data_IF_990416857751
#
_entry.id   IF_990416857751
#
_cell.length_a   1.000
_cell.length_b   1.000
_cell.length_c   1.000
_cell.angle_alpha   90.00
_cell.angle_beta   90.00
_cell.angle_gamma   90.00
#
_symmetry.space_group_name_H-M   'P 1'
#
loop_
_entity.id
_entity.type
_entity.pdbx_description
1 polymer ?
#
# COMPACT_ATOMS: atom_id res chain seq x y z
N UNK A 1 -3.11 2.52 4.59
CA UNK A 1 -3.94 2.62 4.15
C UNK A 1 -4.97 2.52 5.32
N UNK A 2 -6.02 1.44 5.35
CA UNK A 2 -6.76 1.33 6.05
C UNK A 2 -7.34 2.09 7.26
N UNK A 3 -5.98 1.87 8.13
CA UNK A 3 -5.81 2.52 9.41
C UNK A 3 -6.20 3.93 9.23
N UNK A 4 -6.15 4.59 8.40
CA UNK A 4 -5.95 5.54 8.00
C UNK A 4 -7.38 6.44 7.80
N UNK A 5 -8.61 5.21 7.15
CA UNK A 5 -9.67 5.54 6.79
C UNK A 5 -10.57 6.01 7.94
N UNK A 6 -10.72 5.43 9.12
CA UNK A 6 -11.60 5.45 10.53
C UNK A 6 -11.05 6.32 11.19
N UNK A 7 -10.43 7.47 10.89
CA UNK A 7 -10.46 8.57 12.08
C UNK A 7 -11.84 8.96 12.53
N UNK A 8 -12.02 8.08 14.23
CA UNK A 8 -12.86 8.27 15.08
C UNK A 8 -13.39 9.25 15.45
N UNK A 9 -14.68 9.86 14.45
CA UNK A 9 -15.41 11.40 15.02
C UNK A 9 -16.48 10.71 16.27
N UNK A 10 -15.30 11.35 17.35
CA UNK A 10 -16.18 11.33 18.77
C UNK A 10 -17.40 12.16 18.71
N UNK A 11 -17.22 12.94 18.06
CA UNK A 11 -19.02 14.18 17.75
C UNK A 11 -20.58 13.25 17.49
N UNK A 12 -19.93 11.81 17.00
CA UNK A 12 -21.09 11.41 16.65
C UNK A 12 -21.24 9.31 17.73
N UNK A 13 -20.42 9.62 18.39
CA UNK A 13 -20.27 8.38 19.65
C UNK A 13 -21.45 8.28 19.88
N UNK A 14 -22.61 6.95 20.58
CA UNK A 14 -23.54 6.38 20.57
C UNK A 14 -24.82 6.98 19.92
N UNK A 15 -24.77 7.48 19.12
CA UNK A 15 -26.25 8.53 18.15
C UNK A 15 -26.17 7.30 16.78
N UNK A 16 -27.00 6.41 16.33
CA UNK A 16 -27.56 5.79 15.30
C UNK A 16 -27.98 6.90 14.36
N UNK A 17 -26.83 6.94 13.49
CA UNK A 17 -27.04 7.90 11.63
C UNK A 17 -27.00 7.04 10.85
N UNK A 18 -27.99 6.78 10.25
CA UNK A 18 -28.79 5.93 8.84
C UNK A 18 -29.40 6.96 8.59
N UNK A 19 -28.68 7.08 6.77
CA UNK A 19 -29.72 7.81 5.95
C UNK A 19 -30.02 6.59 4.80
N UNK A 20 -31.36 6.35 4.65
CA UNK A 20 -31.75 5.30 3.74
C UNK A 20 -30.88 4.99 2.64
N UNK A 21 -30.61 6.27 1.69
CA UNK A 21 -29.65 6.02 0.35
C UNK A 21 -28.42 5.54 0.95
N UNK A 22 -27.91 5.65 2.14
CA UNK A 22 -26.54 5.00 2.59
C UNK A 22 -26.93 3.28 3.22
N UNK A 23 -27.87 3.15 3.31
CA UNK A 23 -28.20 1.34 3.58
C UNK A 23 -28.71 1.23 2.53
N UNK A 24 -29.46 1.49 1.42
CA UNK A 24 -29.18 0.94 0.27
C UNK A 24 -28.30 0.60 -0.31
N UNK A 25 -27.02 1.95 -0.34
CA UNK A 25 -25.84 1.78 -0.83
C UNK A 25 -24.85 0.47 0.26
N UNK A 26 -25.21 0.70 0.87
CA UNK A 26 -24.54 -0.83 1.54
C UNK A 26 -24.82 -2.15 1.18
N UNK A 27 -26.65 -2.18 1.07
CA UNK A 27 -27.11 -3.59 1.19
C UNK A 27 -26.43 -3.79 -0.47
N UNK A 28 -26.10 -2.77 -1.60
CA UNK A 28 -26.06 -3.09 -2.98
C UNK A 28 -24.31 -3.44 -2.48
N UNK A 29 -23.81 -3.39 -1.74
CA UNK A 29 -21.94 -3.68 -1.18
C UNK A 29 -22.07 -4.50 -1.03
N UNK A 30 -22.92 -5.10 -0.17
CA UNK A 30 -22.56 -6.57 0.61
C UNK A 30 -23.15 -7.46 -0.32
N UNK A 31 -24.07 -7.76 -1.55
CA UNK A 31 -24.44 -8.50 -2.28
C UNK A 31 -23.38 -8.44 -3.24
N UNK A 32 -22.89 -7.49 -3.52
CA UNK A 32 -21.66 -7.53 -4.69
C UNK A 32 -20.60 -7.90 -3.90
N UNK A 33 -20.05 -8.29 -2.66
CA UNK A 33 -18.95 -8.46 -1.68
C UNK A 33 -19.15 -9.92 -1.76
N UNK A 34 -20.61 -10.66 -2.12
CA UNK A 34 -20.55 -11.92 -1.82
C UNK A 34 -20.68 -12.33 -2.71
N UNK A 35 -21.16 -12.16 -3.82
CA UNK A 35 -21.09 -12.45 -5.43
C UNK A 35 -19.82 -12.12 -6.12
N UNK A 36 -19.36 -10.65 -5.70
CA UNK A 36 -18.44 -10.53 -6.70
C UNK A 36 -17.45 -11.52 -6.86
N UNK A 37 -16.05 -11.99 -7.84
CA UNK A 37 -15.44 -12.79 -7.32
C UNK A 37 -13.80 -11.84 -6.10
N UNK A 38 -13.01 -12.20 -5.32
CA UNK A 38 -12.86 -11.96 -4.67
C UNK A 38 -11.47 -10.99 -4.93
N UNK A 39 -10.73 -10.86 -5.93
CA UNK A 39 -10.08 -9.75 -6.30
C UNK A 39 -10.69 -8.46 -6.64
N UNK A 40 -12.16 -8.45 -7.15
CA UNK A 40 -13.07 -6.84 -6.87
C UNK A 40 -13.34 -6.66 -5.69
N UNK A 41 -12.86 -7.62 -4.90
CA UNK A 41 -13.49 -7.07 -3.01
C UNK A 41 -12.76 -5.94 -2.69
N UNK A 42 -11.31 -5.47 -3.05
CA UNK A 42 -10.84 -4.28 -2.77
C UNK A 42 -11.38 -2.93 -3.27
N UNK A 43 -11.84 -3.07 -4.60
CA UNK A 43 -12.76 -2.12 -5.01
C UNK A 43 -14.41 -1.83 -4.57
N UNK A 44 -14.61 -2.63 -3.84
CA UNK A 44 -15.81 -2.52 -3.40
C UNK A 44 -15.76 -1.71 -1.80
N UNK A 45 -14.72 -2.19 -1.54
CA UNK A 45 -14.27 -1.46 -0.04
C UNK A 45 -13.70 0.16 -0.23
N UNK A 46 -13.06 -0.04 -1.23
CA UNK A 46 -12.92 1.77 -1.73
C UNK A 46 -13.92 2.62 -2.45
N UNK A 47 -14.88 1.81 -3.00
CA UNK A 47 -16.32 2.78 -3.49
C UNK A 47 -16.94 3.17 -2.37
N UNK A 48 -17.03 2.37 -0.88
CA UNK A 48 -17.95 2.50 0.29
C UNK A 48 -17.36 3.86 0.87
N UNK A 49 -15.79 3.76 1.08
CA UNK A 49 -14.57 4.76 1.67
C UNK A 49 -14.86 5.87 1.20
N UNK A 50 -15.19 6.32 -0.23
CA UNK A 50 -14.99 7.25 -0.98
C UNK A 50 -16.18 7.86 -1.09
N UNK A 51 -17.59 7.18 -1.02
CA UNK A 51 -18.79 7.68 -1.57
C UNK A 51 -19.39 7.69 -0.19
N UNK A 52 -19.37 6.61 0.95
CA UNK A 52 -20.24 6.84 1.85
C UNK A 52 -19.66 7.34 3.11
N UNK A 53 -20.14 8.40 4.29
CA UNK A 53 -19.69 9.41 4.85
C UNK A 53 -19.31 8.44 5.79
N UNK A 54 -18.51 8.60 6.40
CA UNK A 54 -17.56 7.92 8.00
C UNK A 54 -18.45 8.59 9.01
N UNK A 55 -19.49 9.32 8.90
CA UNK A 55 -20.17 9.92 9.99
C UNK A 55 -21.34 8.67 10.03
N UNK A 56 -21.94 7.91 8.84
CA UNK A 56 -23.37 6.67 9.08
C UNK A 56 -23.06 5.30 9.96
N UNK A 57 -23.37 5.38 11.40
CA UNK A 57 -23.40 4.25 12.02
C UNK A 57 -24.56 3.74 12.86
N UNK A 58 -24.63 2.57 13.12
CA UNK A 58 -25.55 1.62 13.45
C UNK A 58 -25.06 1.25 15.27
N UNK A 59 -25.24 1.49 16.22
CA UNK A 59 -25.77 1.42 17.55
C UNK A 59 -26.27 0.28 18.08
N UNK A 60 -25.51 -0.48 18.53
CA UNK A 60 -26.02 -1.71 18.85
C UNK A 60 -25.37 -2.35 20.04
N UNK A 61 -26.60 -2.13 21.18
CA UNK A 61 -26.09 -2.37 22.45
C UNK A 61 -24.47 -1.22 23.52
N UNK A 62 -24.70 -0.25 22.71
CA UNK A 62 -23.52 0.65 22.78
C UNK A 62 -22.71 0.71 21.80
N UNK A 63 -22.43 -0.15 21.01
CA UNK A 63 -21.01 -0.26 20.57
C UNK A 63 -21.61 0.32 18.76
N UNK A 64 -20.83 1.30 18.99
CA UNK A 64 -20.84 1.50 17.07
C UNK A 64 -20.56 0.97 15.85
N UNK A 65 -21.55 0.53 15.27
CA UNK A 65 -20.57 0.04 13.79
C UNK A 65 -20.84 0.81 12.90
N UNK A 66 -19.84 1.40 12.13
CA UNK A 66 -19.56 2.58 10.89
C UNK A 66 -19.94 1.20 9.84
N UNK A 67 -20.87 1.67 8.62
CA UNK A 67 -21.43 1.15 7.81
C UNK A 67 -20.40 0.36 6.54
N UNK A 68 -18.99 0.56 6.84
CA UNK A 68 -18.04 0.21 6.27
C UNK A 68 -17.21 -1.04 7.50
N UNK A 69 -17.80 -0.84 8.55
CA UNK A 69 -17.13 -1.75 9.64
C UNK A 69 -18.44 -3.27 9.25
N UNK A 70 -19.45 -2.78 8.47
CA UNK A 70 -20.21 -3.71 8.53
C UNK A 70 -19.81 -4.61 7.35
N UNK A 71 -19.72 -4.17 5.97
CA UNK A 71 -19.16 -4.33 5.04
C UNK A 71 -17.78 -5.24 5.32
N UNK A 72 -16.72 -4.72 5.87
CA UNK A 72 -15.40 -5.53 6.38
C UNK A 72 -15.90 -6.88 7.05
N UNK A 73 -17.08 -7.01 7.83
CA UNK A 73 -16.83 -7.61 8.50
C UNK A 73 -17.91 -8.78 7.71
N UNK A 74 -18.92 -8.69 6.71
CA UNK A 74 -19.43 -9.46 5.83
C UNK A 74 -18.61 -10.19 4.24
N UNK A 75 -17.55 -9.21 4.36
CA UNK A 75 -16.15 -9.64 3.37
C UNK A 75 -15.49 -10.89 4.19
N UNK A 76 -15.14 -10.54 5.51
CA UNK A 76 -14.40 -11.25 6.32
C UNK A 76 -14.81 -12.70 6.38
N UNK A 77 -16.26 -12.84 6.96
CA UNK A 77 -17.08 -13.83 6.76
C UNK A 77 -16.84 -14.71 5.66
N UNK A 78 -17.07 -13.96 4.71
CA UNK A 78 -17.02 -14.79 3.27
C UNK A 78 -16.03 -15.23 2.73
N UNK A 79 -14.86 -14.48 3.17
CA UNK A 79 -13.79 -15.16 2.62
C UNK A 79 -12.72 -16.20 3.42
N UNK A 80 -13.68 -16.09 4.64
CA UNK A 80 -13.49 -17.15 5.89
C UNK A 80 -14.19 -18.28 4.93
N UNK A 81 -15.64 -18.88 4.56
CA UNK A 81 -16.23 -19.95 4.08
C UNK A 81 -15.58 -19.74 2.51
N UNK A 82 -15.28 -19.28 2.24
CA UNK A 82 -14.96 -19.49 0.89
C UNK A 82 -13.30 -19.90 1.02
N UNK A 83 -13.03 -20.47 1.94
CA UNK A 83 -11.41 -20.62 2.84
C UNK A 83 -10.63 -19.73 2.12
N UNK A 84 -10.47 -18.61 1.74
CA UNK A 84 -9.60 -17.91 1.07
C UNK A 84 -8.56 -17.43 2.03
N UNK A 85 -9.30 -17.42 3.23
CA UNK A 85 -7.97 -17.02 4.24
C UNK A 85 -7.11 -18.31 4.54
N UNK A 86 -8.14 -19.54 4.64
CA UNK A 86 -7.47 -20.50 5.12
C UNK A 86 -6.15 -21.09 3.85
N UNK A 87 -6.39 -20.41 2.60
CA UNK A 87 -5.29 -20.35 1.55
C UNK A 87 -4.25 -19.62 1.53
N UNK A 88 -4.00 -18.23 3.11
CA UNK A 88 -2.76 -18.13 3.12
C UNK A 88 -1.68 -18.47 4.03
N UNK A 89 -0.67 -18.15 3.89
CA UNK A 89 0.45 -18.45 5.19
C UNK A 89 0.44 -17.39 5.51
N UNK A 90 0.17 -17.55 6.91
CA UNK A 90 0.39 -16.28 8.14
C UNK A 90 2.62 -15.87 8.09
N UNK A 91 2.30 -14.87 8.20
CA UNK A 91 3.60 -13.78 7.86
C UNK A 91 4.15 -12.45 9.29
N UNK A 92 5.12 -12.77 9.51
CA UNK A 92 5.34 -11.44 10.17
C UNK A 92 4.91 -10.63 10.17
N UNK A 93 4.54 -10.05 9.21
CA UNK A 93 3.42 -8.63 8.77
C UNK A 93 2.17 -8.89 9.69
N UNK A 94 1.43 -9.92 9.51
CA UNK A 94 -0.05 -10.14 10.00
C UNK A 94 0.39 -10.64 11.48
N UNK A 95 1.28 -11.32 12.18
CA UNK A 95 1.62 -11.36 13.30
C UNK A 95 1.64 -10.01 14.25
N UNK A 96 2.08 -8.69 13.61
CA UNK A 96 2.45 -7.65 13.88
C UNK A 96 1.28 -6.36 14.12
N UNK A 97 0.45 -6.63 13.09
CA UNK A 97 -0.83 -6.34 12.70
C UNK A 97 -1.73 -6.62 13.65
N UNK A 98 -1.58 -7.74 14.24
CA UNK A 98 -2.68 -8.47 14.96
C UNK A 98 -2.48 -8.00 16.45
N UNK A 99 -0.59 -8.21 16.55
CA UNK A 99 -0.31 -7.46 18.43
C UNK A 99 -0.90 -6.21 18.15
N UNK A 100 0.14 -5.04 17.00
CA UNK A 100 -0.94 -3.96 17.74
C UNK A 100 -2.17 -3.62 18.05
N UNK A 101 -3.01 -4.80 17.26
CA UNK A 101 -4.52 -4.03 17.58
C UNK A 101 -5.00 -4.79 18.51
N UNK A 102 -4.61 -6.44 19.05
CA UNK A 102 -4.93 -7.17 20.27
C UNK A 102 -4.41 -5.98 21.70
N UNK A 103 -3.00 -5.04 21.41
CA UNK A 103 -2.48 -4.32 22.74
C UNK A 103 -3.35 -3.20 22.70
N UNK A 104 -4.30 -2.78 21.85
CA UNK A 104 -5.01 -1.47 21.70
C UNK A 104 -6.60 -2.06 22.52
N UNK A 105 -7.00 -3.29 22.10
CA UNK A 105 -8.00 -3.60 22.92
C UNK A 105 -7.83 -4.13 24.46
N UNK A 106 -6.82 -4.34 25.16
CA UNK A 106 -6.62 -4.32 26.37
C UNK A 106 -5.43 -2.99 26.90
N UNK A 107 -5.26 -2.36 26.26
CA UNK A 107 -4.66 -1.03 26.86
C UNK A 107 -5.85 0.44 27.34
N UNK A 108 -6.21 0.54 25.95
CA UNK A 108 -7.10 1.72 25.84
C UNK A 108 -8.49 1.46 26.58
N UNK A 109 -9.17 0.23 27.32
CA UNK A 109 -10.31 0.48 28.30
C UNK A 109 -9.51 0.27 29.61
N UNK A 110 -8.08 0.30 29.55
CA UNK A 110 -7.47 0.52 31.21
C UNK A 110 -6.91 1.77 31.42
N UNK A 111 -6.27 2.39 30.44
CA UNK A 111 -6.01 3.69 30.42
C UNK A 111 -6.80 4.71 30.68
N UNK A 112 -7.75 4.76 30.12
CA UNK A 112 -9.23 5.53 30.49
C UNK A 112 -10.35 5.29 31.37
N UNK A 113 -10.13 4.12 32.26
CA UNK A 113 -10.65 3.60 33.22
C UNK A 113 -12.05 3.10 33.29
N UNK A 114 -12.56 3.07 31.65
CA UNK A 114 -13.23 2.53 31.12
C UNK A 114 -13.69 1.01 30.20
N UNK A 115 -14.06 -0.21 31.05
CA UNK A 115 -14.21 -1.16 30.22
C UNK A 115 -15.36 -1.22 29.11
N UNK A 116 -16.35 -0.93 28.68
CA UNK A 116 -16.64 -0.59 27.75
C UNK A 116 -16.24 -0.02 26.45
N UNK A 117 -15.01 0.23 26.38
CA UNK A 117 -14.57 0.65 25.71
C UNK A 117 -13.74 -0.54 24.98
N UNK A 118 -13.60 -1.76 25.45
CA UNK A 118 -13.31 -2.98 24.83
C UNK A 118 -14.03 -3.13 23.36
N UNK A 119 -15.41 -2.53 23.38
CA UNK A 119 -16.60 -3.48 22.42
C UNK A 119 -16.03 -1.93 21.36
N UNK A 120 -15.38 -0.78 21.42
CA UNK A 120 -14.83 0.29 20.63
C UNK A 120 -13.71 -0.44 20.14
N UNK A 121 -12.51 -0.96 20.91
CA UNK A 121 -11.60 -1.29 20.39
C UNK A 121 -11.44 -2.55 19.39
N UNK A 122 -12.53 -3.44 19.89
CA UNK A 122 -12.55 -4.59 19.21
C UNK A 122 -13.05 -4.15 17.80
N UNK A 123 -13.86 -3.59 17.94
CA UNK A 123 -14.74 -2.97 16.19
C UNK A 123 -13.74 -2.34 15.58
N UNK A 124 -12.14 -1.63 16.48
CA UNK A 124 -11.52 -0.52 15.17
C UNK A 124 -10.56 -1.77 15.55
N UNK A 125 -9.87 -2.67 15.98
CA UNK A 125 -9.21 -4.08 15.65
C UNK A 125 -10.09 -4.48 14.29
N UNK A 126 -11.17 -5.29 14.23
CA UNK A 126 -12.32 -5.76 13.35
C UNK A 126 -11.88 -4.86 12.18
N UNK A 127 -11.78 -3.59 12.22
CA UNK A 127 -11.64 -2.62 11.01
C UNK A 127 -10.08 -2.86 10.34
N UNK A 128 -9.30 -2.55 11.29
CA UNK A 128 -7.64 -1.97 10.73
C UNK A 128 -7.20 -4.00 10.24
N UNK A 129 -7.56 -4.98 11.30
CA UNK A 129 -7.01 -6.37 11.21
C UNK A 129 -7.72 -6.83 9.63
N UNK A 130 -9.24 -6.46 10.14
CA UNK A 130 -9.91 -7.41 8.57
C UNK A 130 -9.83 -6.98 7.64
N UNK A 131 -9.73 -5.51 7.52
CA UNK A 131 -9.72 -4.80 5.93
C UNK A 131 -8.13 -5.27 5.34
N UNK A 132 -7.38 -5.37 6.52
CA UNK A 132 -5.80 -5.56 5.54
C UNK A 132 -5.76 -7.26 5.20
N UNK A 133 -6.76 -8.20 5.95
CA UNK A 133 -6.68 -9.47 5.76
C UNK A 133 -7.17 -9.29 4.47
N UNK A 134 -8.52 -8.89 3.83
CA UNK A 134 -9.06 -8.96 3.26
C UNK A 134 -8.22 -8.60 1.87
N UNK A 135 -7.14 -7.00 2.06
CA UNK A 135 -7.05 -6.59 0.91
C UNK A 135 -5.74 -7.68 0.61
N UNK A 136 -5.44 -8.38 1.62
CA UNK A 136 -3.88 -9.39 1.22
C UNK A 136 -4.59 -10.79 0.65
N UNK A 137 -6.13 -10.92 1.13
CA UNK A 137 -6.91 -12.28 0.19
C UNK A 137 -6.83 -11.97 -0.75
N UNK A 138 -6.96 -10.63 -1.42
CA UNK A 138 -7.66 -10.28 -2.69
C UNK A 138 -6.99 -10.32 -3.68
N UNK A 139 -5.79 -9.37 -3.48
CA UNK A 139 -4.46 -9.57 -4.41
C UNK A 139 -3.06 -10.14 -4.13
N UNK A 140 -3.54 -11.17 -5.09
CA UNK A 140 -2.51 -11.91 -4.83
C UNK A 140 -1.87 -11.98 -5.68
N UNK A 141 -1.65 -11.32 -7.01
CA UNK A 141 -0.97 -11.66 -8.11
C UNK A 141 -0.69 -9.94 -8.63
N UNK A 142 0.14 -9.76 -9.30
CA UNK A 142 0.51 -8.58 -9.97
C UNK A 142 -0.81 -8.19 -10.80
N UNK A 143 -1.23 -9.15 -11.87
CA UNK A 143 -2.66 -8.76 -12.76
C UNK A 143 -3.97 -8.62 -11.90
N UNK A 144 -3.91 -9.25 -10.32
CA UNK A 144 -4.67 -8.40 -9.39
C UNK A 144 -4.83 -7.15 -8.93
N UNK A 145 -3.77 -6.94 -8.86
CA UNK A 145 -3.67 -4.85 -8.18
C UNK A 145 -3.03 -4.33 -9.66
N UNK A 146 -2.83 -4.71 -10.78
CA UNK A 146 -3.23 -3.84 -12.27
C UNK A 146 -4.53 -4.10 -12.85
N UNK A 147 -5.87 -4.81 -12.16
CA UNK A 147 -7.04 -4.40 -12.38
C UNK A 147 -7.45 -3.58 -11.17
N UNK A 148 -7.16 -3.83 -10.00
CA UNK A 148 -7.03 -2.76 -8.48
C UNK A 148 -6.48 -1.19 -9.01
N UNK A 149 -5.70 -1.35 -9.71
CA UNK A 149 -5.15 0.09 -10.11
C UNK A 149 -5.75 1.18 -11.26
N UNK A 150 -6.33 -0.05 -12.13
CA UNK A 150 -7.34 0.71 -13.14
C UNK A 150 -9.08 0.66 -12.43
N UNK A 151 -9.05 0.12 -11.85
CA UNK A 151 -10.52 0.12 -11.18
C UNK A 151 -10.60 0.97 -10.25
N UNK A 152 -9.56 1.86 -9.15
CA UNK A 152 -9.25 2.76 -9.19
C UNK A 152 -9.36 3.53 -9.72
N UNK A 153 -8.71 3.71 -10.62
CA UNK A 153 -8.83 5.02 -10.99
C UNK A 153 -10.56 5.52 -11.93
N UNK A 154 -11.38 4.14 -11.77
CA UNK A 154 -12.93 4.74 -12.37
C UNK A 154 -13.61 4.96 -11.31
N UNK A 155 -13.34 4.17 -9.98
CA UNK A 155 -13.70 4.42 -8.90
C UNK A 155 -14.05 6.05 -8.48
N UNK A 156 -12.51 6.40 -8.70
CA UNK A 156 -12.06 7.84 -8.52
C UNK A 156 -12.17 8.98 -9.03
N UNK A 157 -12.80 8.89 -10.37
CA UNK A 157 -12.41 9.72 -11.20
C UNK A 157 -13.49 10.60 -10.75
N UNK A 158 -14.91 10.02 -10.69
CA UNK A 158 -16.27 10.57 -10.32
C UNK A 158 -15.92 11.67 -8.94
N UNK A 159 -15.06 11.24 -7.76
CA UNK A 159 -15.31 11.51 -6.46
C UNK A 159 -14.22 13.18 -7.02
N UNK A 160 -13.53 13.40 -7.48
CA UNK A 160 -12.55 14.34 -8.59
C UNK A 160 -13.50 15.38 -8.61
N UNK A 161 -14.67 14.79 -9.41
CA UNK A 161 -15.51 15.75 -9.75
C UNK A 161 -16.78 16.26 -8.53
N UNK A 162 -16.83 15.84 -7.61
CA UNK A 162 -17.36 15.94 -6.24
C UNK A 162 -16.95 17.02 -5.00
N UNK A 163 -15.46 17.12 -5.20
CA UNK A 163 -14.40 17.66 -4.64
C UNK A 163 -14.34 19.00 -5.32
N UNK A 164 -14.44 19.01 -6.51
CA UNK A 164 -14.02 20.27 -7.16
C UNK A 164 -15.68 21.07 -7.26
N UNK A 165 -16.74 20.33 -7.11
CA UNK A 165 -18.12 21.11 -6.85
C UNK A 165 -18.09 21.58 -5.60
N UNK A 166 -17.62 20.79 -4.33
CA UNK A 166 -17.50 21.57 -3.27
C UNK A 166 -16.31 22.71 -2.54
N UNK A 167 -15.09 22.51 -3.95
CA UNK A 167 -14.26 23.64 -3.64
C UNK A 167 -14.81 24.51 -3.90
N UNK A 168 -15.75 24.85 -5.19
CA UNK A 168 -16.59 25.79 -6.08
C UNK A 168 -17.47 26.43 -5.22
N UNK A 169 -18.15 25.54 -4.35
CA UNK A 169 -19.64 25.78 -3.55
C UNK A 169 -19.78 26.24 -1.98
N UNK A 170 -18.58 25.37 -1.70
CA UNK A 170 -18.59 25.25 -0.49
C UNK A 170 -19.71 24.11 0.49
N UNK A 171 -20.02 23.47 -0.73
CA UNK A 171 -21.47 22.45 -0.17
C UNK A 171 -20.64 21.29 -0.89
N UNK A 172 -20.47 20.38 0.55
CA UNK A 172 -20.90 18.82 0.41
C UNK A 172 -22.13 18.25 -0.67
N UNK A 173 -21.33 17.58 -1.93
CA UNK A 173 -23.01 16.90 -2.29
C UNK A 173 -23.04 15.81 -1.60
N UNK A 174 -22.29 14.53 -1.11
CA UNK A 174 -22.35 13.41 -0.07
C UNK A 174 -23.29 14.03 1.24
N UNK A 175 -23.38 15.62 1.89
CA UNK A 175 -24.51 15.45 2.71
C UNK A 175 -25.70 14.85 2.44
N UNK A 176 -25.99 14.70 1.34
CA UNK A 176 -27.10 13.84 1.10
C UNK A 176 -27.23 12.24 1.61
N UNK A 177 -26.02 11.92 1.51
CA UNK A 177 -25.17 10.83 2.71
C UNK A 177 -25.06 10.84 3.84
N UNK A 178 -25.47 12.29 4.97
CA UNK A 178 -25.38 12.75 5.87
C UNK A 178 -23.49 12.99 6.17
N UNK A 179 -23.11 13.44 5.32
CA UNK A 179 -21.57 14.03 5.41
C UNK A 179 -21.81 15.69 6.14
N UNK A 180 -21.33 16.23 6.73
CA UNK A 180 -21.45 17.76 6.60
C UNK A 180 -21.81 18.59 5.59
N UNK A 181 -22.79 19.33 5.59
CA UNK A 181 -23.56 20.03 4.58
C UNK A 181 -22.39 21.19 4.30
N UNK A 182 -21.45 22.02 4.56
CA UNK A 182 -20.49 22.87 4.42
C UNK A 182 -19.19 22.54 5.01
N UNK A 183 -18.46 22.59 4.13
CA UNK A 183 -16.87 22.13 4.41
C UNK A 183 -16.45 23.49 5.20
N UNK A 184 -15.50 22.87 6.07
CA UNK A 184 -14.52 23.67 7.08
C UNK A 184 -14.21 24.88 6.13
N UNK A 185 -13.93 26.53 6.53
CA UNK A 185 -13.36 27.08 6.75
C UNK A 185 -12.20 27.63 7.28
N UNK A 186 -10.93 27.66 6.80
CA UNK A 186 -9.56 27.82 7.53
C UNK A 186 -8.47 28.61 6.71
N UNK A 187 -8.12 29.78 7.60
CA UNK A 187 -7.35 30.61 6.92
C UNK A 187 -7.92 31.55 5.61
N UNK A 188 -9.26 31.62 5.12
CA UNK A 188 -9.86 32.12 4.25
C UNK A 188 -9.97 30.82 3.11
N UNK A 189 -9.54 29.72 3.20
CA UNK A 189 -9.52 28.50 2.55
C UNK A 189 -10.59 27.31 2.52
N UNK A 190 -11.62 27.41 2.04
CA UNK A 190 -12.43 26.00 2.07
C UNK A 190 -11.37 24.55 2.02
N UNK A 191 -11.85 23.88 2.85
CA UNK A 191 -11.40 22.65 3.04
C UNK A 191 -12.09 21.15 2.60
N UNK A 192 -12.05 20.97 1.72
CA UNK A 192 -13.00 19.76 0.78
C UNK A 192 -12.74 18.37 1.85
N UNK A 193 -13.78 17.61 1.86
CA UNK A 193 -13.25 16.39 2.53
C UNK A 193 -14.53 15.53 1.92
N UNK A 194 -14.98 15.37 0.97
CA UNK A 194 -16.06 14.59 0.85
C UNK A 194 -16.59 13.50 1.89
N UNK A 195 -16.78 11.88 1.32
CA UNK A 195 -17.21 11.04 2.80
C UNK A 195 -16.22 11.13 4.24
N UNK A 196 -14.92 11.56 3.86
CA UNK A 196 -13.75 11.85 4.83
C UNK A 196 -14.08 12.27 6.01
N UNK A 197 -13.74 12.05 7.03
CA UNK A 197 -14.28 12.81 8.50
C UNK A 197 -13.82 14.22 8.66
N UNK A 198 -12.20 13.99 7.60
CA UNK A 198 -11.80 15.45 7.65
C UNK A 198 -10.87 15.60 6.19
N UNK A 199 -10.50 16.62 5.41
CA UNK A 199 -9.83 17.02 4.91
C UNK A 199 -8.24 16.37 4.63
N UNK A 200 -7.54 16.58 6.05
CA UNK A 200 -6.63 16.09 5.37
C UNK A 200 -6.07 14.38 5.38
N UNK A 201 -7.45 13.25 6.18
CA UNK A 201 -7.23 12.17 6.02
C UNK A 201 -7.41 12.41 4.36
N UNK A 202 -8.80 12.71 3.78
CA UNK A 202 -9.12 12.57 2.39
C UNK A 202 -7.78 12.77 1.09
N UNK A 203 -6.93 14.19 0.97
CA UNK A 203 -6.15 14.38 0.79
C UNK A 203 -4.95 13.32 0.79
N UNK A 204 -4.73 13.26 2.10
CA UNK A 204 -3.64 11.29 2.45
C UNK A 204 -4.04 10.37 1.54
N UNK A 205 -5.42 10.23 1.45
CA UNK A 205 -5.86 8.63 1.03
C UNK A 205 -5.34 8.51 -0.24
N UNK A 206 -5.69 9.95 -0.99
CA UNK A 206 -5.27 9.68 -2.59
C UNK A 206 -4.13 10.11 -2.59
N UNK A 207 -3.30 10.47 -1.87
CA UNK A 207 -1.89 10.27 -1.88
C UNK A 207 -1.66 9.17 -1.88
N UNK A 208 -1.88 7.73 -0.83
CA UNK A 208 -1.94 6.59 -0.54
C UNK A 208 -1.95 5.82 -2.52
N UNK A 209 -2.73 5.88 -2.53
CA UNK A 209 -2.91 5.68 -3.88
C UNK A 209 -2.19 5.85 -5.11
N UNK A 210 -1.10 7.03 -5.27
CA UNK A 210 -0.84 7.21 -6.70
C UNK A 210 0.28 6.55 -6.80
N UNK A 211 1.07 5.39 -5.62
CA UNK A 211 2.18 4.46 -6.19
C UNK A 211 1.85 3.40 -6.34
N UNK A 212 0.38 2.98 -6.60
CA UNK A 212 -0.61 2.15 -7.38
C UNK A 212 -0.78 2.73 -8.91
N UNK A 213 -0.68 3.83 -8.97
CA UNK A 213 -1.20 4.09 -10.64
C UNK A 213 0.27 4.60 -10.84
N UNK A 214 1.20 5.46 -10.28
CA UNK A 214 2.15 5.75 -10.88
C UNK A 214 3.52 4.43 -11.46
N UNK A 215 3.61 3.36 -10.69
CA UNK A 215 3.69 2.26 -11.04
C UNK A 215 3.30 1.21 -12.55
N UNK A 216 2.27 2.20 -13.30
CA UNK A 216 1.93 1.43 -14.22
C UNK A 216 2.65 2.57 -15.33
N UNK A 217 4.02 3.05 -15.46
CA UNK A 217 4.52 3.55 -16.21
C UNK A 217 5.15 2.88 -16.91
N UNK A 218 5.37 1.76 -16.73
CA UNK A 218 6.61 0.99 -17.51
C UNK A 218 5.65 -0.05 -18.81
N UNK A 219 4.06 0.24 -18.60
CA UNK A 219 3.15 -0.57 -19.37
C UNK A 219 3.09 0.36 -20.76
N UNK A 220 3.90 0.94 -21.35
CA UNK A 220 3.66 1.72 -22.58
C UNK A 220 2.34 2.75 -22.34
N UNK A 221 2.05 2.95 -23.47
CA UNK A 221 0.66 4.24 -23.58
C UNK A 221 -0.20 4.16 -22.72
N UNK A 222 -1.00 2.74 -22.70
CA UNK A 222 -1.92 2.46 -21.42
C UNK A 222 -1.68 2.56 -20.29
N UNK A 223 -0.19 2.12 -19.69
CA UNK A 223 0.48 2.39 -18.07
C UNK A 223 0.59 3.89 -17.83
N UNK A 224 1.39 4.86 -18.96
CA UNK A 224 1.29 6.59 -19.18
C UNK A 224 -0.25 6.87 -18.71
N UNK A 225 -0.87 6.89 -19.28
CA UNK A 225 -2.58 6.96 -19.47
C UNK A 225 -3.16 6.69 -17.82
N UNK A 226 -2.53 5.48 -17.30
CA UNK A 226 -3.38 5.42 -15.84
C UNK A 226 -2.64 6.48 -14.69
N UNK A 227 -1.40 6.19 -15.12
CA UNK A 227 -0.33 6.89 -14.09
C UNK A 227 -0.87 8.32 -14.00
N UNK A 228 -1.11 8.84 -15.53
CA UNK A 228 -1.31 10.38 -15.48
C UNK A 228 -2.62 10.85 -14.86
N UNK A 229 -3.32 10.22 -15.30
CA UNK A 229 -5.34 10.32 -14.44
C UNK A 229 -5.21 10.48 -13.44
N UNK A 230 -4.08 9.32 -12.80
CA UNK A 230 -4.23 8.88 -11.25
C UNK A 230 -3.65 10.37 -10.66
N UNK A 231 -2.49 11.04 -11.07
CA UNK A 231 -1.42 11.68 -10.96
C UNK A 231 -2.42 13.18 -10.87
N UNK A 232 -3.14 13.00 -11.89
CA UNK A 232 -4.46 14.21 -11.82
C UNK A 232 -5.53 14.14 -10.69
N UNK A 233 -6.01 13.10 -10.67
CA UNK A 233 -6.89 13.02 -9.68
C UNK A 233 -6.26 12.97 -8.32
N UNK A 234 -5.34 12.49 -7.84
CA UNK A 234 -4.50 12.56 -6.51
C UNK A 234 -4.49 14.38 -6.86
N UNK A 235 -3.94 14.89 -7.63
CA UNK A 235 -3.32 16.69 -7.30
C UNK A 235 -5.05 17.22 -6.89
N UNK A 236 -5.73 17.09 -7.95
CA UNK A 236 -7.10 17.81 -7.70
C UNK A 236 -7.38 17.80 -6.53
N UNK A 237 -7.72 16.61 -5.55
CA UNK A 237 -8.63 16.34 -4.77
C UNK A 237 -6.70 16.93 -3.63
N UNK A 238 -5.95 16.62 -3.56
CA UNK A 238 -4.73 17.43 -2.60
C UNK A 238 -4.94 19.05 -3.11
N UNK A 239 -5.14 19.14 -3.46
CA UNK A 239 -5.42 20.80 -3.61
C UNK A 239 -6.73 21.58 -3.10
N UNK A 240 -8.02 20.76 -3.08
CA UNK A 240 -8.93 21.06 -2.61
C UNK A 240 -9.22 20.73 -1.50
N UNK A 241 -8.54 19.66 -0.57
CA UNK A 241 -8.14 19.99 0.73
C UNK A 241 -7.55 21.29 1.55
N UNK A 242 -6.80 21.95 0.52
CA UNK A 242 -6.37 22.99 1.42
C UNK A 242 -5.27 22.73 2.47
N UNK A 243 -4.52 21.66 2.20
CA UNK A 243 -3.98 21.17 3.63
C UNK A 243 -2.05 20.51 3.47
N UNK A 244 -1.57 20.58 4.28
CA UNK A 244 -0.28 20.62 4.27
C UNK A 244 0.55 19.20 4.35
N UNK A 245 -0.34 18.41 5.32
CA UNK A 245 -0.09 16.99 5.21
C UNK A 245 -0.39 16.05 3.77
N UNK A 246 -1.44 16.65 3.10
CA UNK A 246 -1.03 15.03 1.86
C UNK A 246 -0.16 16.35 0.88
N UNK A 247 -0.20 17.57 0.57
CA UNK A 247 1.43 18.15 0.22
C UNK A 247 2.34 17.82 0.40
N UNK A 248 3.00 17.36 1.62
CA UNK A 248 3.78 16.89 2.12
C UNK A 248 4.07 15.12 1.70
N UNK A 249 2.93 14.42 1.27
CA UNK A 249 2.88 13.10 1.22
C UNK A 249 3.20 12.73 -0.40
N UNK A 250 2.76 14.12 -0.81
CA UNK A 250 2.79 13.33 -2.13
C UNK A 250 4.25 14.21 -2.47
N UNK A 251 4.91 15.26 -1.90
CA UNK A 251 6.40 14.94 -1.83
C UNK A 251 7.14 13.90 -1.65
N UNK A 252 6.92 13.47 -0.55
CA UNK A 252 7.39 11.85 -0.29
C UNK A 252 7.33 11.03 -1.34
N UNK A 253 6.40 11.07 -1.94
CA UNK A 253 5.94 10.15 -2.87
C UNK A 253 6.82 10.22 -4.23
N UNK A 254 6.85 11.89 -4.49
CA UNK A 254 7.97 11.99 -5.67
C UNK A 254 9.39 11.50 -5.14
N UNK A 255 10.07 11.80 -4.49
CA UNK A 255 10.89 11.34 -4.14
C UNK A 255 11.23 10.39 -3.93
N UNK A 256 10.20 9.13 -3.37
CA UNK A 256 10.72 7.94 -3.08
C UNK A 256 10.63 7.46 -4.87
N UNK A 257 9.80 7.62 -5.76
CA UNK A 257 9.94 7.57 -7.13
C UNK A 257 11.21 7.95 -7.40
N UNK A 258 11.80 9.11 -7.13
CA UNK A 258 13.09 9.95 -7.53
C UNK A 258 14.09 8.51 -7.44
N UNK A 259 14.04 8.37 -5.99
CA UNK A 259 14.83 6.81 -5.17
C UNK A 259 14.56 5.81 -6.36
N UNK A 260 14.05 5.56 -7.32
CA UNK A 260 13.99 4.16 -8.23
C UNK A 260 15.56 4.66 -9.41
N UNK A 261 15.90 5.46 -9.67
CA UNK A 261 17.42 5.68 -9.60
C UNK A 261 18.53 4.83 -8.81
N UNK A 262 18.03 4.98 -7.79
CA UNK A 262 19.12 4.43 -7.00
C UNK A 262 18.82 3.05 -6.34
N UNK A 263 18.44 2.29 -6.38
CA UNK A 263 17.20 1.44 -6.72
C UNK A 263 18.20 0.21 -5.84
N UNK A 264 19.52 0.20 -6.23
CA UNK A 264 20.43 -0.88 -5.86
C UNK A 264 21.25 -0.17 -4.83
N UNK A 265 21.82 1.34 -4.46
CA UNK A 265 21.94 1.61 -3.19
C UNK A 265 20.96 2.13 -2.22
N UNK A 266 19.60 2.21 -2.22
CA UNK A 266 19.22 1.65 -1.03
C UNK A 266 19.56 1.43 0.54
N UNK A 267 19.74 0.65 0.26
CA UNK A 267 20.56 -0.11 2.00
C UNK A 267 21.56 1.03 2.03
N UNK A 268 22.36 1.74 1.40
CA UNK A 268 23.48 2.59 1.44
C UNK A 268 22.47 4.23 2.13
N UNK A 269 21.79 4.66 1.23
CA UNK A 269 20.54 5.59 1.44
C UNK A 269 20.42 5.81 2.93
N UNK A 270 19.51 4.48 3.51
CA UNK A 270 19.01 4.24 4.66
C UNK A 270 20.02 4.33 5.51
N UNK A 271 21.46 3.84 5.40
CA UNK A 271 22.12 3.83 6.38
C UNK A 271 23.03 5.24 6.66
N UNK A 272 23.17 5.83 5.53
CA UNK A 272 23.87 6.67 5.68
C UNK A 272 22.58 8.37 6.33
N UNK A 273 21.53 8.29 5.90
CA UNK A 273 20.05 8.81 6.74
C UNK A 273 20.52 8.47 8.08
N UNK A 274 20.31 7.59 8.61
CA UNK A 274 20.31 6.59 9.85
C UNK A 274 21.88 7.57 10.38
N UNK A 275 22.34 7.29 10.28
CA UNK A 275 23.98 7.66 10.47
C UNK A 275 24.02 9.31 10.75
N UNK A 276 23.26 10.00 9.63
CA UNK A 276 22.98 11.44 9.97
C UNK A 276 22.03 11.94 10.72
N UNK A 277 21.05 10.87 10.87
CA UNK A 277 20.36 11.56 11.50
C UNK A 277 20.36 11.44 13.24
N UNK A 278 21.53 10.50 13.65
CA UNK A 278 22.32 10.01 14.92
C UNK A 278 23.22 11.66 14.79
N UNK A 279 24.03 11.80 14.05
CA UNK A 279 24.66 12.85 14.36
C UNK A 279 24.48 14.31 14.22
N UNK A 280 23.27 14.50 13.38
CA UNK A 280 22.61 15.73 13.90
C UNK A 280 21.88 15.74 14.96
N UNK A 281 21.52 14.29 15.76
CA UNK A 281 20.75 14.68 17.19
C UNK A 281 21.64 15.18 18.38
N UNK A 282 22.96 14.59 17.80
CA UNK A 282 23.94 14.89 19.02
C UNK A 282 24.21 16.61 18.77
N UNK A 283 24.13 16.75 17.65
CA UNK A 283 24.45 18.35 17.28
C UNK A 283 23.52 19.46 17.45
N UNK A 284 22.15 18.99 17.51
CA UNK A 284 21.01 19.87 17.57
C UNK A 284 20.70 20.04 18.84
N UNK A 285 20.78 21.27 19.24
CA UNK A 285 20.13 21.26 21.35
C UNK A 285 18.77 21.38 21.60
N UNK A 286 18.26 20.83 19.83
CA UNK A 286 16.37 20.68 19.95
C UNK A 286 16.32 18.87 19.56
N UNK A 287 17.14 18.15 19.56
CA UNK A 287 17.30 16.70 18.56
C UNK A 287 17.37 17.53 17.34
N UNK A 288 16.81 16.32 16.49
CA UNK A 288 16.76 16.29 14.85
C UNK A 288 15.50 16.20 14.41
N UNK A 289 14.21 15.84 15.51
CA UNK A 289 13.08 16.20 15.16
C UNK A 289 12.34 17.32 15.35
N UNK A 290 13.30 18.62 15.43
CA UNK A 290 13.20 20.13 15.25
C UNK A 290 13.01 19.99 13.69
N UNK A 291 13.93 19.42 12.99
CA UNK A 291 13.42 20.21 11.27
C UNK A 291 12.47 20.21 10.79
N UNK A 292 11.42 19.32 11.68
CA UNK A 292 10.07 19.31 11.55
C UNK A 292 9.11 20.64 11.38
N UNK A 293 10.06 21.82 12.86
CA UNK A 293 9.53 22.82 13.07
C UNK A 293 9.99 24.06 11.91
N UNK A 294 11.03 23.65 11.33
CA UNK A 294 11.21 24.37 9.75
C UNK A 294 10.52 24.16 8.50
N UNK A 295 10.01 23.16 8.27
CA UNK A 295 8.92 23.25 7.23
C UNK A 295 7.91 23.54 7.49
N UNK A 296 7.61 24.75 6.52
CA UNK A 296 6.11 25.02 6.53
C UNK A 296 6.07 25.20 4.89
N UNK A 297 4.82 24.55 4.52
CA UNK A 297 4.59 24.59 2.69
C UNK A 297 3.14 25.09 2.99
N UNK A 298 2.51 25.33 3.55
CA UNK A 298 1.07 26.06 3.41
C UNK A 298 0.42 26.61 4.67
N UNK A 299 0.25 27.67 4.58
CA UNK A 299 0.36 28.76 5.55
C UNK A 299 -0.70 27.93 6.69
N UNK A 300 -0.72 28.48 8.19
CA UNK A 300 -1.53 27.40 8.80
C UNK A 300 -1.68 26.39 9.32
N UNK A 301 -0.24 26.01 8.58
CA UNK A 301 -0.01 24.03 9.51
C UNK A 301 1.61 24.82 10.22
N UNK A 302 0.86 24.70 11.28
CA UNK A 302 2.30 24.63 12.59
C UNK A 302 2.47 23.08 12.41
N UNK A 303 4.47 23.53 11.61
CA UNK A 303 5.28 22.45 12.07
C UNK A 303 5.86 22.79 13.30
N UNK A 304 5.62 23.43 13.80
CA UNK A 304 5.91 23.38 15.46
C UNK A 304 5.31 22.66 16.17
N UNK A 305 4.08 21.96 15.46
CA UNK A 305 2.77 21.55 16.42
C UNK A 305 3.06 20.09 15.74
N UNK A 306 3.71 19.67 15.30
CA UNK A 306 4.23 18.13 14.89
C UNK A 306 5.51 18.35 15.24
N UNK A 307 6.53 18.86 15.92
CA UNK A 307 7.83 18.94 16.70
C UNK A 307 7.27 18.84 18.01
N UNK A 308 6.77 19.45 18.63
CA UNK A 308 5.87 19.80 19.79
C UNK A 308 5.49 18.92 20.32
N UNK A 309 4.64 18.14 19.43
CA UNK A 309 3.98 16.82 19.70
C UNK A 309 5.04 15.37 19.84
N UNK A 310 6.07 15.51 19.07
CA UNK A 310 6.81 14.30 19.08
C UNK A 310 8.24 14.60 20.43
N UNK A 311 8.82 16.10 20.48
CA UNK A 311 9.14 16.43 21.77
C UNK A 311 8.78 16.18 23.12
N UNK A 312 7.43 16.29 23.41
CA UNK A 312 6.51 15.78 24.38
C UNK A 312 6.05 14.26 24.35
N UNK A 313 5.90 13.98 23.39
CA UNK A 313 6.00 12.13 23.21
C UNK A 313 7.69 11.51 23.99
N UNK A 314 8.16 12.21 23.27
CA UNK A 314 9.61 11.74 23.84
C UNK A 314 10.10 12.26 25.64
N UNK A 315 9.47 13.40 26.22
CA UNK A 315 9.55 13.98 27.27
C UNK A 315 8.80 13.08 28.10
N UNK A 316 7.91 12.58 27.65
CA UNK A 316 6.59 11.86 28.57
C UNK A 316 6.76 10.88 28.35
N UNK A 317 7.72 9.88 27.90
CA UNK A 317 7.64 8.51 27.36
C UNK A 317 7.59 7.64 28.43
N UNK A 318 8.26 7.76 29.82
CA UNK A 318 7.59 7.37 31.25
C UNK A 318 5.98 7.13 31.84
N UNK A 319 5.35 8.41 31.49
CA UNK A 319 4.16 8.01 31.09
C UNK A 319 3.29 6.88 30.12
N UNK A 320 3.93 6.63 29.35
CA UNK A 320 3.02 6.42 27.84
C UNK A 320 3.63 4.69 27.63
N UNK A 321 4.79 4.64 27.97
CA UNK A 321 5.65 3.57 27.24
C UNK A 321 4.49 1.97 27.46
N UNK A 322 4.52 1.82 28.83
CA UNK A 322 3.58 0.65 29.01
C UNK A 322 2.30 0.17 28.21
N UNK A 323 1.57 0.98 28.52
CA UNK A 323 0.36 0.73 28.28
C UNK A 323 -0.39 2.12 27.85
N UNK A 324 -0.20 3.19 27.04
CA UNK A 324 -0.47 4.71 26.62
C UNK A 324 -0.65 5.23 27.37
N UNK A 325 -1.94 6.07 27.16
CA UNK A 325 -1.83 7.54 28.31
C UNK A 325 -3.54 7.74 27.99
N UNK A 326 -4.04 8.45 28.91
CA UNK A 326 -5.74 8.95 28.73
C UNK A 326 -5.81 9.77 28.04
N UNK A 327 -5.19 10.64 27.43
CA UNK A 327 -4.93 11.75 26.95
C UNK A 327 -3.18 12.70 26.95
N UNK A 328 -3.28 13.98 26.29
CA UNK A 328 -1.83 14.63 25.68
C UNK A 328 -1.99 15.79 25.81
N UNK A 329 -3.31 16.42 26.70
CA UNK A 329 -3.55 17.80 26.71
C UNK A 329 -2.93 18.31 27.55
N UNK A 330 -2.48 17.90 28.72
CA UNK A 330 -1.33 18.04 29.81
C UNK A 330 -0.08 18.15 29.18
N UNK A 331 0.39 17.74 27.88
CA UNK A 331 1.66 17.34 27.59
C UNK A 331 2.42 19.22 26.95
N UNK A 332 1.15 20.01 26.54
CA UNK A 332 0.92 21.13 26.12
C UNK A 332 0.06 21.54 25.34
N UNK A 333 -0.56 22.79 25.28
CA UNK A 333 -1.53 23.80 24.41
C UNK A 333 -1.87 23.27 23.04
N UNK A 334 -3.05 22.79 22.49
CA UNK A 334 -3.15 21.92 21.53
C UNK A 334 -3.12 20.03 21.45
N UNK A 335 -1.69 19.74 22.15
CA UNK A 335 -1.08 18.76 21.95
C UNK A 335 -2.47 17.05 22.11
N UNK A 336 -3.38 17.51 22.57
CA UNK A 336 -4.75 16.89 22.42
C UNK A 336 -5.31 16.46 20.92
N UNK A 337 -4.83 17.04 20.03
CA UNK A 337 -4.95 16.56 18.60
C UNK A 337 -3.65 15.93 18.25
N UNK A 338 -3.45 14.94 18.06
CA UNK A 338 -2.60 13.74 17.67
C UNK A 338 -2.42 13.38 16.45
N UNK A 339 -1.33 14.30 15.78
CA UNK A 339 -1.35 14.80 14.17
C UNK A 339 -0.06 13.83 13.73
N UNK A 340 0.10 13.02 14.52
CA UNK A 340 1.35 11.42 14.28
C UNK A 340 0.78 10.55 15.01
N UNK A 341 0.62 9.24 13.91
CA UNK A 341 0.42 7.85 14.11
C UNK A 341 0.83 7.38 15.14
N UNK A 342 2.59 7.40 14.69
CA UNK A 342 3.50 6.85 15.69
C UNK A 342 3.50 7.06 17.31
N UNK A 343 2.95 8.63 17.27
CA UNK A 343 2.93 9.13 18.37
C UNK A 343 1.31 8.54 19.01
N UNK A 344 0.11 8.61 18.10
CA UNK A 344 -1.21 7.86 18.30
C UNK A 344 -0.87 6.59 18.59
N UNK A 345 -0.24 5.62 18.13
CA UNK A 345 -0.06 4.11 18.40
C UNK A 345 0.40 4.45 19.91
N UNK A 346 1.41 4.83 20.12
CA UNK A 346 1.86 5.11 21.65
C UNK A 346 1.18 5.40 22.43
N UNK A 347 0.38 6.44 22.27
CA UNK A 347 -0.89 7.03 22.94
C UNK A 347 -1.91 5.74 23.98
N UNK A 348 -2.23 5.35 22.29
CA UNK A 348 -3.26 4.03 22.91
C UNK A 348 -3.05 2.94 22.92
N UNK A 349 -1.81 2.63 23.05
CA UNK A 349 -1.15 0.78 23.30
C UNK A 349 0.19 0.58 23.62
N UNK A 350 0.76 1.81 24.06
CA UNK A 350 2.02 1.81 24.32
C UNK A 350 3.17 1.59 23.17
N UNK A 351 4.35 1.36 23.93
CA UNK A 351 6.13 0.92 23.34
C UNK A 351 5.30 -0.33 22.25
N UNK A 352 4.62 -1.27 22.82
CA UNK A 352 4.32 -1.98 22.05
C UNK A 352 3.84 -2.44 20.52
N UNK A 353 2.72 -1.76 20.70
CA UNK A 353 1.79 -1.30 19.81
C UNK A 353 2.44 -0.41 18.74
N UNK A 354 3.37 1.07 19.36
CA UNK A 354 4.19 1.58 18.18
C UNK A 354 5.64 0.37 18.09
N UNK A 355 5.78 0.00 18.79
CA UNK A 355 6.77 -1.15 17.82
C UNK A 355 6.04 -1.66 16.74
N UNK A 356 4.77 -2.47 17.12
CA UNK A 356 4.58 -3.44 16.27
C UNK A 356 4.26 -2.75 14.60
N UNK A 357 3.70 -1.15 14.77
CA UNK A 357 3.69 -0.45 13.62
C UNK A 357 4.69 -0.51 13.42
N UNK A 358 5.42 -0.18 13.54
CA UNK A 358 7.05 0.13 12.78
C UNK A 358 7.77 -1.54 12.36
N UNK A 359 7.76 -2.81 12.94
CA UNK A 359 7.78 -3.40 13.06
C UNK A 359 6.92 -4.12 11.20
N UNK A 360 5.45 -4.06 11.55
CA UNK A 360 4.60 -3.99 10.04
C UNK A 360 5.48 -3.05 8.77
N UNK A 361 5.91 -1.96 8.92
CA UNK A 361 6.82 -1.17 8.14
C UNK A 361 8.08 -1.99 7.57
N UNK A 362 8.95 -2.27 8.59
CA UNK A 362 10.05 -3.22 8.29
C UNK A 362 10.02 -4.24 6.99
N UNK A 363 8.87 -4.98 8.05
CA UNK A 363 8.95 -6.14 7.48
C UNK A 363 7.99 -6.06 5.89
N UNK A 364 7.85 -5.31 5.58
CA UNK A 364 7.23 -5.12 4.21
C UNK A 364 8.02 -4.30 3.10
N UNK A 365 8.88 -2.99 3.91
CA UNK A 365 9.93 -2.67 2.88
C UNK A 365 10.90 -3.91 2.62
N UNK A 366 11.32 -5.17 3.36
CA UNK A 366 12.31 -5.75 3.79
C UNK A 366 11.71 -6.89 2.41
N UNK A 367 10.07 -7.29 2.29
CA UNK A 367 9.99 -8.08 1.57
C UNK A 367 9.34 -7.86 -0.10
N UNK A 368 8.93 -6.15 0.12
CA UNK A 368 9.62 -5.72 -1.18
C UNK A 368 11.09 -5.87 -1.93
N UNK A 369 11.61 -5.61 -1.03
CA UNK A 369 13.47 -5.61 -1.44
C UNK A 369 13.50 -6.71 -2.37
N UNK A 370 13.16 -8.28 -1.24
CA UNK A 370 13.36 -9.62 -1.82
C UNK A 370 12.92 -9.73 -2.80
N UNK A 371 11.57 -9.08 -3.61
CA UNK A 371 11.08 -9.04 -5.37
C UNK A 371 11.39 -7.87 -6.16
N UNK A 372 12.51 -7.66 -5.41
CA UNK A 372 13.10 -6.54 -6.39
C UNK A 372 14.13 -6.86 -7.13
N UNK A 373 15.02 -7.73 -6.02
CA UNK A 373 15.89 -8.37 -6.32
C UNK A 373 15.64 -10.14 -7.13
N UNK A 374 14.26 -10.63 -7.56
CA UNK A 374 13.86 -11.01 -8.01
C UNK A 374 13.71 -11.24 -9.70
N UNK A 375 13.15 -9.80 -9.99
CA UNK A 375 12.28 -9.28 -10.78
C UNK A 375 14.21 -9.11 -11.97
N UNK A 376 13.36 -8.94 -13.16
CA UNK A 376 14.67 -8.35 -13.92
C UNK A 376 14.60 -7.19 -13.91
N UNK A 377 15.84 -6.68 -14.16
CA UNK A 377 15.71 -4.85 -13.38
C UNK A 377 15.16 -3.95 -14.87
N UNK A 378 14.74 -3.12 -14.33
CA UNK A 378 13.65 -1.84 -15.54
C UNK A 378 12.98 -2.13 -16.41
N UNK A 379 12.29 -3.54 -16.33
CA UNK A 379 11.00 -4.19 -16.55
C UNK A 379 9.76 -3.35 -15.65
N UNK A 380 8.80 -3.71 -16.59
CA UNK A 380 7.55 -3.01 -15.93
C UNK A 380 6.79 -3.38 -14.42
N UNK A 381 7.04 -5.05 -14.19
CA UNK A 381 6.97 -5.75 -13.35
C UNK A 381 7.69 -4.97 -12.09
N UNK A 382 9.33 -5.25 -12.59
CA UNK A 382 10.48 -4.43 -11.51
C UNK A 382 9.45 -2.83 -11.25
N UNK A 383 9.19 -2.41 -11.74
CA UNK A 383 9.03 -0.73 -11.44
C UNK A 383 7.58 -0.85 -10.70
N UNK A 384 6.80 -1.50 -11.02
CA UNK A 384 5.50 -1.50 -10.57
C UNK A 384 5.70 -2.54 -9.27
N UNK A 385 6.29 -3.27 -9.13
CA UNK A 385 7.02 -3.88 -7.49
C UNK A 385 7.58 -2.62 -6.92
N UNK A 386 8.40 -1.63 -6.99
CA UNK A 386 9.31 -0.85 -6.59
C UNK A 386 8.32 0.51 -5.98
N UNK A 387 7.10 0.67 -7.08
CA UNK A 387 6.40 2.15 -6.96
C UNK A 387 5.60 1.20 -5.50
N UNK A 388 5.00 0.15 -5.34
CA UNK A 388 4.64 -0.83 -4.29
C UNK A 388 5.01 -0.73 -2.94
N UNK A 389 6.64 -0.61 -3.55
CA UNK A 389 7.43 -0.39 -2.69
C UNK A 389 7.61 0.77 -1.76
N UNK A 390 7.12 1.68 -2.50
CA UNK A 390 6.83 3.50 -1.88
C UNK A 390 5.49 2.96 -1.13
N UNK A 391 4.94 2.21 -1.37
CA UNK A 391 3.20 1.91 -0.32
C UNK A 391 3.38 1.07 0.36
N UNK A 392 3.70 0.20 0.21
CA UNK A 392 3.65 -1.32 0.94
C UNK A 392 2.23 -2.18 -0.25
N UNK A 393 2.09 -3.29 -0.20
CA UNK A 393 2.85 -4.76 -0.50
C UNK A 393 2.40 -5.63 -1.51
N UNK A 394 3.64 -6.39 -1.89
CA UNK A 394 2.89 -7.51 -2.95
C UNK A 394 3.45 -8.86 -1.68
N UNK A 395 2.57 -9.57 -2.15
CA UNK A 395 2.49 -11.42 -1.35
C UNK A 395 3.87 -12.41 -1.74
N UNK A 396 4.75 -13.20 -0.84
CA UNK A 396 5.54 -14.03 -1.37
C UNK A 396 5.01 -15.68 -1.58
N UNK A 397 4.59 -16.05 -2.89
CA UNK A 397 4.74 -16.92 -3.63
C UNK A 397 3.23 -17.41 -4.61
N UNK A 398 3.13 -17.54 -5.46
CA UNK A 398 2.59 -18.42 -6.39
C UNK A 398 3.63 -18.86 -7.52
N UNK A 399 4.83 -18.82 -7.46
CA UNK A 399 5.79 -19.43 -8.33
C UNK A 399 6.83 -20.36 -7.53
N UNK A 400 5.98 -21.24 -6.90
CA UNK A 400 6.74 -22.29 -6.35
C UNK A 400 5.97 -23.48 -7.45
N UNK A 401 6.75 -23.77 -8.56
CA UNK A 401 5.74 -24.38 -9.81
C UNK A 401 6.67 -24.14 -11.19
N UNK A 402 6.47 -23.06 -11.68
CA UNK A 402 6.82 -23.06 -13.44
C UNK A 402 8.42 -22.14 -12.76
N UNK A 403 9.40 -22.90 -13.35
CA UNK A 403 10.44 -21.78 -14.04
C UNK A 403 9.56 -21.07 -15.21
N UNK A 404 9.51 -20.02 -15.83
CA UNK A 404 9.74 -19.78 -17.42
C UNK A 404 11.10 -19.66 -18.11
N UNK A 405 10.84 -20.83 -18.79
CA UNK A 405 11.80 -21.65 -19.69
C UNK A 405 11.91 -20.55 -20.91
N UNK A 406 12.78 -19.13 -21.05
CA UNK A 406 12.79 -18.21 -21.62
C UNK A 406 13.63 -19.11 -22.75
N UNK A 407 13.07 -19.63 -23.90
CA UNK A 407 13.31 -20.62 -24.90
C UNK A 407 13.27 -19.10 -25.66
N UNK A 408 14.44 -18.71 -26.12
CA UNK A 408 15.41 -17.62 -27.09
C UNK A 408 15.56 -18.75 -28.05
N UNK A 409 14.75 -18.54 -29.13
CA UNK A 409 15.15 -19.10 -30.36
C UNK A 409 14.31 -20.39 -30.92
N UNK A 410 12.95 -19.94 -31.31
CA UNK A 410 12.34 -20.54 -31.93
C UNK A 410 10.78 -19.70 -32.44
N UNK A 411 11.64 -18.34 -33.49
CA UNK A 411 11.13 -17.53 -34.26
C UNK A 411 11.86 -17.61 -35.44
N UNK A 412 12.32 -18.59 -36.04
CA UNK A 412 12.74 -19.09 -37.78
C UNK A 412 12.32 -20.07 -37.80
N UNK A 413 10.97 -19.96 -38.69
CA UNK A 413 10.82 -21.54 -39.57
C UNK A 413 9.52 -21.86 -40.11
N UNK A 414 8.63 -20.61 -39.64
CA UNK A 414 7.11 -20.13 -39.79
C UNK A 414 6.78 -19.29 -41.13
N UNK A 415 7.58 -19.44 -41.86
CA UNK A 415 7.85 -18.63 -42.85
C UNK A 415 8.27 -19.61 -44.66
N UNK A 416 7.67 -20.55 -44.65
CA UNK A 416 8.93 -21.09 -45.93
C UNK A 416 7.73 -22.69 -46.27
N UNK A 417 6.43 -22.41 -45.28
CA UNK A 417 5.16 -23.37 -45.72
C UNK A 417 4.15 -22.52 -46.01
N UNK A 418 3.79 -21.53 -47.12
CA UNK A 418 2.83 -21.10 -47.80
C UNK A 418 2.54 -21.05 -49.34
N UNK A 419 3.64 -22.01 -49.78
CA UNK A 419 3.31 -21.82 -51.31
C UNK A 419 3.90 -23.62 -51.78
N UNK A 420 2.36 -24.09 -52.16
CA UNK A 420 1.90 -24.88 -52.59
C UNK A 420 0.65 -25.86 -52.29
N UNK A 421 -0.24 -25.54 -52.62
CA UNK A 421 -1.76 -25.90 -52.58
C UNK A 421 -2.46 -25.71 -53.83
N UNK A 422 -2.75 -26.84 -54.70
CA UNK A 422 -3.31 -26.42 -56.19
C UNK A 422 -3.93 -27.72 -56.71
N UNK A 423 -4.64 -28.32 -56.54
CA UNK A 423 -5.22 -29.61 -57.46
C UNK A 423 -5.21 -30.51 -57.47
N UNK A 424 -5.61 -31.50 -57.43
CA UNK A 424 -5.12 -32.84 -57.95
C UNK A 424 -5.94 -34.63 -56.92
N UNK A 425 -7.14 -34.39 -57.41
CA UNK A 425 -8.31 -35.46 -57.20
C UNK A 425 -7.51 -37.20 -56.89
N UNK A 426 -8.65 -37.77 -55.94
CA UNK A 426 -8.53 -39.14 -55.78
C UNK A 426 -7.53 -40.43 -55.94
N UNK A 427 -8.20 -41.26 -54.86
CA UNK A 427 -7.71 -42.50 -54.89
C UNK A 427 -7.78 -42.89 -53.28
N UNK A 428 -8.26 -44.62 -53.24
CA UNK A 428 -8.37 -44.98 -51.87
C UNK A 428 -8.48 -46.59 -52.48
N UNK A 429 -7.91 -47.45 -51.44
CA UNK A 429 -6.97 -47.59 -50.38
C UNK A 429 -6.08 -48.66 -50.69
N UNK A 430 -5.34 -49.01 -49.46
CA UNK A 430 -5.00 -50.37 -48.89
C UNK A 430 -4.03 -50.91 -47.96
N UNK A 431 -3.84 -51.58 -47.02
CA UNK A 431 -2.99 -52.51 -46.79
C UNK A 431 -1.80 -51.89 -45.86
N UNK A 432 -1.80 -52.29 -44.75
CA UNK A 432 -0.49 -52.67 -43.52
C UNK A 432 -0.09 -53.91 -43.80
N UNK A 433 0.58 -55.31 -42.78
CA UNK A 433 1.72 -54.17 -42.04
C UNK A 433 3.03 -55.54 -41.81
N UNK A 434 4.25 -54.86 -41.36
CA UNK A 434 4.64 -55.50 -40.65
C UNK A 434 6.04 -54.37 -39.59
N UNK A 435 5.64 -55.64 -38.24
CA UNK A 435 6.92 -55.85 -38.17
C UNK A 435 8.62 -55.24 -38.28
N UNK A 436 9.63 -55.43 -37.98
CA UNK A 436 10.17 -55.74 -36.28
C UNK A 436 10.88 -55.07 -35.58
N UNK A 437 11.53 -55.27 -34.40
CA UNK A 437 12.32 -55.01 -33.60
C UNK A 437 14.05 -55.51 -33.84
N UNK A 438 15.07 -54.66 -33.42
CA UNK A 438 15.67 -55.01 -32.18
C UNK A 438 16.61 -54.44 -32.39
N UNK A 439 17.66 -54.04 -31.07
CA UNK A 439 18.45 -54.47 -30.27
C UNK A 439 20.06 -54.56 -31.25
N UNK A 440 21.14 -53.80 -30.39
CA UNK A 440 21.31 -53.24 -29.09
C UNK A 440 22.78 -53.28 -29.14
N UNK A 441 23.66 -52.49 -27.92
CA UNK A 441 24.62 -52.84 -27.21
C UNK A 441 25.95 -52.49 -28.25
N UNK A 442 27.10 -51.98 -27.14
CA UNK A 442 28.40 -52.24 -26.83
C UNK A 442 29.60 -51.04 -27.55
N UNK A 443 30.28 -50.45 -27.39
CA UNK A 443 31.27 -50.52 -26.60
C UNK A 443 32.30 -50.71 -27.43
N UNK A 444 33.78 -50.48 -27.64
CA UNK A 444 34.75 -49.24 -26.31
C UNK A 444 36.04 -48.94 -27.04
N UNK A 445 36.84 -48.21 -26.52
CA UNK A 445 38.17 -48.01 -26.37
C UNK A 445 38.85 -47.38 -27.90
N UNK A 446 40.05 -46.74 -28.35
CA UNK A 446 41.01 -46.33 -27.36
C UNK A 446 41.69 -44.86 -27.89
N UNK A 447 42.89 -44.79 -27.14
CA UNK A 447 43.85 -43.53 -27.47
C UNK A 447 43.67 -42.92 -28.55
N UNK A 448 44.22 -41.57 -28.44
CA UNK A 448 45.65 -41.05 -29.32
C UNK A 448 46.07 -39.72 -28.88
N UNK A 449 47.21 -39.75 -27.84
CA UNK A 449 47.98 -38.02 -27.31
C UNK A 449 48.81 -37.51 -28.54
N UNK A 450 49.15 -36.45 -28.27
CA UNK A 450 49.39 -35.88 -30.05
C UNK A 450 50.06 -34.66 -29.21
N UNK A 451 51.37 -33.79 -29.31
CA UNK A 451 51.86 -32.77 -28.36
C UNK A 451 51.70 -31.37 -29.59
N UNK A 452 52.18 -30.41 -29.28
CA UNK A 452 53.02 -29.81 -28.92
C UNK A 452 53.34 -28.48 -28.14
N UNK A 453 54.35 -27.81 -28.01
CA UNK A 453 54.79 -26.89 -27.18
C UNK A 453 55.85 -25.90 -27.78
N UNK A 454 55.91 -24.38 -27.78
CA UNK A 454 56.79 -23.40 -27.24
C UNK A 454 56.22 -22.34 -26.71
N UNK A 455 56.79 -21.33 -25.67
CA UNK A 455 57.77 -20.65 -25.51
C UNK A 455 57.71 -19.47 -26.07
N UNK A 456 57.91 -18.18 -26.12
CA UNK A 456 58.12 -17.80 -24.64
C UNK A 456 57.24 -16.15 -24.54
N UNK A 457 57.61 -15.29 -23.70
CA UNK A 457 58.60 -14.71 -22.99
C UNK A 457 58.41 -13.78 -21.81
N UNK A 458 58.98 -13.37 -20.77
CA UNK A 458 58.63 -11.78 -19.90
C UNK A 458 59.81 -11.00 -19.91
N UNK A 459 59.80 -10.03 -19.12
CA UNK A 459 59.28 -8.37 -18.82
C UNK A 459 59.97 -7.36 -18.84
N UNK A 460 59.02 -6.46 -18.23
CA UNK A 460 58.99 -5.25 -17.76
C UNK A 460 58.48 -4.15 -17.29
N UNK A 461 58.92 -3.38 -16.10
CA UNK A 461 58.23 -2.29 -15.34
C UNK A 461 59.00 -1.63 -15.32
N UNK A 462 58.45 -0.31 -14.60
CA UNK A 462 58.95 1.16 -14.22
C UNK A 462 59.70 1.98 -15.28
N UNK A 463 59.57 3.39 -15.12
CA UNK A 463 59.67 4.35 -13.70
C UNK A 463 58.18 5.12 -14.43
N UNK A 464 57.91 6.56 -14.07
CA UNK A 464 58.34 7.54 -12.79
C UNK A 464 56.60 7.90 -12.71
N UNK A 465 57.00 8.78 -11.97
CA UNK A 465 55.72 10.36 -11.27
C UNK A 465 56.50 11.58 -11.57
N UNK A 466 55.50 12.68 -11.61
CA UNK A 466 55.35 13.82 -10.85
C UNK A 466 54.49 14.61 -11.18
N UNK A 467 54.55 15.83 -9.63
CA UNK A 467 53.11 16.01 -10.17
C UNK A 467 53.35 17.79 -10.29
N UNK A 468 52.55 18.75 -10.35
CA UNK A 468 52.00 19.61 -9.49
C UNK A 468 50.58 19.09 -9.07
#
# INVERSE_FOLDING_TARGET
MVTLLLGEALEYAGVTTLHPGGVGALAVACMALLIVPSRFVPLILLALAVYLPSVQRIVIMGADFPLLRFAITIGLARLLVGGALSRMSIIWIDIFVIIGALTKIVCVPVTQGNPNLVFQQVGSAIDAVGAYFMMRASIRSLADLRAFSTGALWICAPVTVIFLIEQSTGRNMLSIFGAPAFSQIRMGKIRCQGAFSHSILAGCFFVALLPVWIGRLGEGVKGVMIAASGLLIALTIVICCASSTPVVAMVFVGCGFAGYLFWRQLRLVWIAGIIVGIALHFVMAKGVWHLIARIDLVGGSTGYHRYHLIDKAITYFGEWWLMGTAGTRHWGYGLQDVTNQYVLEGVRGGFLATLALFASMVFAFRDVGYWLHRLPPRTADHFLVYSIGASTRLDRRHHRGDRPQFRHGQWRLASHRAHRLGRGQHGIPSLSPHRQSDHALRRVVAHGDGQHRTLGIRPARCHQSVRP
#
